data_IF_982450228342
#
_entry.id   IF_982450228342
#
_cell.length_a   1.000
_cell.length_b   1.000
_cell.length_c   1.000
_cell.angle_alpha   90.00
_cell.angle_beta   90.00
_cell.angle_gamma   90.00
#
_symmetry.space_group_name_H-M   'P 1'
#
loop_
_entity.id
_entity.type
_entity.pdbx_description
1 polymer ?
#
# COMPACT_ATOMS: atom_id res chain seq x y z
N UNK A 1 1.29 0.29 -13.60
CA UNK A 1 0.74 -0.23 -12.67
C UNK A 1 2.21 -0.75 -11.22
N UNK A 2 1.67 -0.43 -10.06
CA UNK A 2 2.54 -0.67 -9.19
C UNK A 2 2.60 -2.43 -8.68
N UNK A 3 3.54 -2.17 -8.03
CA UNK A 3 4.33 -3.28 -7.65
C UNK A 3 3.40 -4.35 -6.64
N UNK A 4 2.45 -3.86 -5.67
CA UNK A 4 1.37 -4.86 -5.29
C UNK A 4 0.67 -4.85 -5.96
N UNK A 5 -0.31 -4.05 -7.00
CA UNK A 5 -1.61 -4.83 -7.78
C UNK A 5 -0.61 -5.20 -8.58
N UNK A 6 0.35 -5.31 -9.57
CA UNK A 6 1.17 -6.38 -10.63
C UNK A 6 0.85 -8.00 -9.40
N UNK A 7 1.31 -8.30 -8.11
CA UNK A 7 1.44 -9.32 -7.46
C UNK A 7 0.05 -9.97 -7.20
N UNK A 8 -0.89 -8.49 -6.37
CA UNK A 8 -2.34 -9.23 -6.60
C UNK A 8 -3.06 -9.41 -7.49
N UNK A 9 -2.77 -9.13 -8.67
CA UNK A 9 -3.68 -9.27 -10.17
C UNK A 9 -2.96 -10.42 -10.94
N UNK A 10 -1.90 -10.50 -10.36
CA UNK A 10 -1.06 -11.79 -11.43
C UNK A 10 -1.73 -12.96 -11.70
N UNK A 11 -2.19 -13.50 -13.08
CA UNK A 11 -3.03 -14.29 -13.14
C UNK A 11 -2.27 -15.64 -14.44
N UNK A 12 -2.48 -16.87 -13.53
CA UNK A 12 -2.13 -17.74 -15.13
C UNK A 12 -3.08 -18.56 -15.16
N UNK A 13 -3.46 -18.97 -16.58
CA UNK A 13 -4.39 -19.68 -17.36
C UNK A 13 -5.63 -19.06 -16.69
N UNK A 14 -5.77 -17.33 -16.72
CA UNK A 14 -6.92 -16.82 -16.52
C UNK A 14 -7.50 -16.53 -15.11
N UNK A 15 -6.76 -17.37 -14.35
CA UNK A 15 -7.17 -17.63 -12.72
C UNK A 15 -5.99 -16.79 -12.13
N UNK A 16 -6.22 -15.90 -10.92
CA UNK A 16 -5.64 -15.41 -10.28
C UNK A 16 -4.48 -16.18 -9.43
N UNK A 17 -3.32 -16.00 -9.39
CA UNK A 17 -2.17 -17.28 -8.98
C UNK A 17 -2.09 -16.91 -7.61
N UNK A 18 -2.23 -15.89 -6.67
CA UNK A 18 -2.09 -15.39 -5.46
C UNK A 18 -3.24 -15.24 -4.95
N UNK A 19 -4.17 -15.96 -4.13
CA UNK A 19 -5.14 -15.87 -3.34
C UNK A 19 -5.13 -16.15 -1.59
N UNK A 20 -5.73 -15.07 -0.76
CA UNK A 20 -5.73 -15.58 0.54
C UNK A 20 -6.09 -16.84 0.75
N UNK A 21 -7.22 -17.24 -0.09
CA UNK A 21 -7.75 -18.79 0.33
C UNK A 21 -6.64 -19.64 0.34
N UNK A 22 -5.51 -19.70 -0.75
CA UNK A 22 -4.38 -20.56 -0.84
C UNK A 22 -3.70 -20.56 0.10
N UNK A 23 -3.17 -18.74 0.19
CA UNK A 23 -2.26 -18.75 1.42
C UNK A 23 -2.60 -19.40 2.55
N UNK A 24 -3.93 -18.89 2.58
CA UNK A 24 -4.85 -19.65 4.60
C UNK A 24 -4.53 -21.05 4.35
N UNK A 25 -4.81 -21.67 3.10
CA UNK A 25 -4.39 -22.95 3.38
C UNK A 25 -2.74 -24.00 3.80
N UNK A 26 -2.15 -23.05 2.41
CA UNK A 26 -0.85 -23.17 3.02
C UNK A 26 -0.13 -23.26 3.98
N UNK A 27 -0.53 -21.83 4.82
CA UNK A 27 0.54 -21.62 5.67
C UNK A 27 -0.26 -21.40 6.67
N UNK A 28 -1.36 -20.94 7.16
CA UNK A 28 -2.37 -20.65 8.23
C UNK A 28 -2.59 -21.96 8.99
N UNK A 29 -3.01 -23.08 7.93
CA UNK A 29 -3.50 -24.69 8.63
C UNK A 29 -2.42 -24.98 9.30
N UNK A 30 -1.05 -25.01 9.24
CA UNK A 30 0.34 -25.08 9.37
C UNK A 30 0.85 -24.78 11.02
N UNK A 31 0.00 -23.27 11.14
CA UNK A 31 0.49 -22.92 12.31
C UNK A 31 -0.58 -23.93 13.46
N UNK A 32 -1.01 -24.56 14.01
CA UNK A 32 -2.00 -25.11 14.41
C UNK A 32 -3.08 -25.36 14.48
N UNK A 33 -3.32 -26.85 15.28
CA UNK A 33 -4.62 -27.71 14.99
C UNK A 33 -6.30 -26.66 14.94
N UNK A 34 -6.17 -25.60 15.33
CA UNK A 34 -7.46 -25.18 15.26
C UNK A 34 -7.61 -24.51 13.95
N UNK A 35 -6.91 -24.07 13.51
CA UNK A 35 -7.05 -23.67 12.39
C UNK A 35 -7.28 -24.13 11.14
N UNK A 36 -6.91 -25.85 11.17
CA UNK A 36 -7.13 -26.80 10.39
C UNK A 36 -9.42 -27.19 10.36
N UNK A 37 -10.01 -26.74 11.46
CA UNK A 37 -11.18 -26.37 11.85
C UNK A 37 -12.26 -26.06 10.79
N UNK A 38 -11.28 -24.69 9.25
CA UNK A 38 -11.89 -24.51 8.92
C UNK A 38 -11.35 -24.21 7.78
N UNK A 39 -11.97 -23.79 6.07
CA UNK A 39 -11.14 -23.62 4.86
C UNK A 39 -12.31 -22.84 4.83
N UNK A 40 -11.79 -21.97 3.57
CA UNK A 40 -12.63 -21.56 2.71
C UNK A 40 -13.20 -22.17 1.65
N UNK A 41 -12.62 -23.41 1.31
CA UNK A 41 -13.17 -24.47 0.30
C UNK A 41 -14.78 -24.59 0.61
N UNK A 42 -14.78 -24.48 1.89
CA UNK A 42 -16.12 -25.63 2.63
C UNK A 42 -16.85 -24.48 3.70
N UNK A 43 -16.33 -23.34 4.21
CA UNK A 43 -16.69 -22.41 5.17
C UNK A 43 -16.91 -21.14 4.44
N UNK A 44 -17.79 -20.34 4.73
CA UNK A 44 -17.56 -18.69 4.69
C UNK A 44 -16.77 -17.91 5.37
N UNK A 45 -16.70 -18.15 6.56
CA UNK A 45 -15.49 -17.79 7.64
C UNK A 45 -14.44 -18.94 7.82
N UNK A 46 -13.45 -18.36 8.26
CA UNK A 46 -12.16 -19.01 9.12
C UNK A 46 -11.98 -18.74 10.83
N UNK A 47 -11.10 -19.22 11.06
CA UNK A 47 -10.61 -18.96 12.39
C UNK A 47 -9.52 -17.82 11.86
N UNK A 48 -9.44 -16.51 12.37
CA UNK A 48 -8.35 -15.59 12.12
C UNK A 48 -7.31 -16.01 12.67
N UNK A 49 -6.04 -15.94 12.57
CA UNK A 49 -4.77 -15.77 12.39
C UNK A 49 -3.81 -14.64 13.33
N UNK A 50 -4.73 -13.39 12.93
CA UNK A 50 -4.62 -12.13 13.89
C UNK A 50 -4.42 -11.80 15.05
N UNK A 51 -5.54 -12.48 15.83
CA UNK A 51 -5.48 -12.51 17.23
C UNK A 51 -6.27 -13.28 17.41
N UNK A 52 -6.26 -13.65 19.36
CA UNK A 52 -6.65 -14.90 20.06
C UNK A 52 -8.21 -15.42 19.23
N UNK A 53 -8.14 -16.10 18.39
CA UNK A 53 -9.45 -16.94 17.67
C UNK A 53 -9.99 -17.89 18.21
N UNK A 54 -11.06 -18.00 18.31
CA UNK A 54 -11.94 -19.44 18.26
C UNK A 54 -13.44 -19.71 17.73
N UNK A 55 -13.61 -18.45 17.52
CA UNK A 55 -15.15 -18.53 16.74
C UNK A 55 -14.89 -17.45 14.84
N UNK A 56 -15.01 -18.63 14.25
CA UNK A 56 -14.59 -18.12 12.82
C UNK A 56 -15.24 -16.50 12.51
N UNK A 57 -14.26 -15.88 12.18
CA UNK A 57 -14.78 -14.44 12.18
C UNK A 57 -13.65 -13.60 10.77
N UNK A 58 -12.75 -14.65 10.40
CA UNK A 58 -12.10 -13.94 9.14
C UNK A 58 -13.07 -14.72 7.86
N UNK A 59 -13.43 -13.44 7.11
CA UNK A 59 -13.82 -13.82 5.64
C UNK A 59 -13.22 -13.14 4.74
N UNK A 60 -14.13 -14.08 3.33
CA UNK A 60 -13.36 -13.33 2.12
C UNK A 60 -14.45 -12.61 0.94
N UNK A 61 -13.91 -11.31 0.19
CA UNK A 61 -14.98 -10.54 -0.51
C UNK A 61 -14.16 -10.58 -1.81
N UNK A 62 -15.28 -9.58 -2.67
CA UNK A 62 -14.48 -9.32 -3.75
C UNK A 62 -14.17 -7.92 -4.21
N UNK A 63 -12.83 -7.90 -4.60
CA UNK A 63 -12.33 -6.32 -4.79
C UNK A 63 -13.19 -6.21 -5.38
N UNK A 64 -13.30 -4.33 -5.14
CA UNK A 64 -14.26 -3.09 -5.84
C UNK A 64 -13.72 -3.47 -6.98
N UNK A 65 -12.47 -3.43 -7.37
CA UNK A 65 -12.19 -3.31 -8.90
C UNK A 65 -12.06 -4.05 -9.53
N UNK A 66 -11.46 -5.50 -8.55
CA UNK A 66 -11.34 -6.77 -10.01
C UNK A 66 -11.93 -7.73 -9.03
N UNK A 67 -13.30 -8.32 -9.84
CA UNK A 67 -14.15 -9.12 -8.69
C UNK A 67 -13.50 -10.74 -8.66
N UNK A 68 -12.60 -11.18 -9.50
CA UNK A 68 -11.79 -11.91 -9.66
C UNK A 68 -10.67 -11.82 -8.29
N UNK A 69 -10.34 -11.06 -7.76
CA UNK A 69 -9.44 -10.67 -6.43
C UNK A 69 -10.29 -10.68 -5.05
N UNK A 70 -10.14 -11.36 -4.28
CA UNK A 70 -10.49 -11.44 -2.78
C UNK A 70 -9.57 -10.87 -2.29
N UNK A 71 -10.42 -9.91 -1.02
CA UNK A 71 -9.84 -9.42 -0.03
C UNK A 71 -10.54 -10.05 1.25
N UNK A 72 -9.26 -9.65 2.37
CA UNK A 72 -9.97 -10.45 3.59
C UNK A 72 -10.65 -9.03 4.69
N UNK A 73 -11.17 -9.42 5.00
CA UNK A 73 -11.77 -8.81 6.31
C UNK A 73 -12.32 -10.05 7.58
N UNK A 74 -12.05 -9.79 8.78
CA UNK A 74 -12.11 -10.34 10.24
C UNK A 74 -13.14 -9.47 11.09
N UNK A 75 -14.12 -9.42 11.13
CA UNK A 75 -15.44 -9.06 11.83
C UNK A 75 -14.85 -8.99 13.44
N UNK A 76 -13.72 -9.84 13.82
CA UNK A 76 -13.22 -9.64 15.03
C UNK A 76 -12.65 -8.65 15.62
N UNK A 77 -11.35 -8.78 14.76
CA UNK A 77 -10.31 -7.79 15.12
C UNK A 77 -10.31 -6.59 13.97
N UNK A 78 -10.89 -6.45 12.95
CA UNK A 78 -11.27 -5.01 12.00
C UNK A 78 -10.01 -5.83 10.77
N UNK A 79 -9.03 -6.44 11.11
CA UNK A 79 -8.11 -6.50 9.53
C UNK A 79 -8.49 -7.33 8.32
N UNK A 80 -8.16 -6.29 7.79
CA UNK A 80 -8.99 -6.34 6.08
C UNK A 80 -7.48 -5.77 5.49
N UNK A 81 -7.73 -6.69 4.07
CA UNK A 81 -6.51 -6.09 2.79
C UNK A 81 -6.58 -7.26 1.80
N UNK A 82 -5.71 -7.20 1.09
CA UNK A 82 -5.49 -8.36 0.17
C UNK A 82 -4.63 -8.90 0.69
N UNK A 83 -3.93 -10.02 -0.74
CA UNK A 83 -2.79 -11.19 0.14
C UNK A 83 -1.72 -10.91 0.77
N UNK A 84 -1.75 -9.31 0.08
CA UNK A 84 -0.27 -8.94 0.87
C UNK A 84 -0.16 -8.25 1.84
N UNK A 85 -1.30 -7.67 2.25
CA UNK A 85 -1.81 -6.93 3.53
C UNK A 85 -1.64 -7.90 4.47
N UNK A 86 -2.34 -9.41 4.17
CA UNK A 86 -2.39 -10.73 4.73
C UNK A 86 -0.91 -11.20 5.34
N UNK A 87 -0.07 -11.93 4.35
CA UNK A 87 1.06 -11.75 4.69
C UNK A 87 1.77 -11.23 4.94
N UNK A 88 1.90 -9.95 4.79
CA UNK A 88 2.74 -8.51 6.19
C UNK A 88 2.06 -8.70 6.89
N UNK A 89 1.04 -8.44 7.38
CA UNK A 89 0.15 -8.80 8.88
C UNK A 89 0.74 -9.84 9.37
N UNK A 90 0.88 -11.15 8.98
CA UNK A 90 0.82 -12.84 9.71
C UNK A 90 2.35 -12.37 9.75
N UNK A 91 3.38 -11.94 9.09
CA UNK A 91 5.13 -11.98 8.95
C UNK A 91 5.05 -10.97 10.40
N UNK A 92 4.50 -10.14 10.30
CA UNK A 92 4.77 -9.15 11.90
C UNK A 92 4.33 -9.74 13.03
N UNK A 93 3.08 -10.67 13.13
CA UNK A 93 2.91 -11.32 14.17
C UNK A 93 3.32 -12.06 14.36
N UNK A 94 3.86 -12.87 13.57
CA UNK A 94 4.60 -15.00 13.79
C UNK A 94 6.13 -14.86 13.81
N UNK A 95 6.66 -13.63 13.24
CA UNK A 95 8.28 -13.69 12.83
C UNK A 95 9.02 -12.43 13.45
N UNK A 96 7.36 -11.66 13.88
CA UNK A 96 7.81 -9.94 14.50
C UNK A 96 8.77 -9.78 13.82
N UNK A 97 8.94 -9.28 12.44
CA UNK A 97 9.71 -9.06 11.59
C UNK A 97 8.34 -7.78 11.43
N UNK A 98 8.97 -6.32 11.17
CA UNK A 98 7.83 -5.34 11.17
C UNK A 98 8.69 -4.59 9.36
N UNK A 99 7.57 -5.69 8.73
CA UNK A 99 8.24 -5.38 6.82
C UNK A 99 7.64 -4.18 6.25
N UNK A 100 7.66 -3.90 5.22
CA UNK A 100 6.89 -2.76 4.18
C UNK A 100 5.98 -3.47 3.54
N UNK A 101 5.32 -2.67 2.44
CA UNK A 101 4.54 -3.17 1.73
C UNK A 101 5.12 -3.92 0.32
N UNK A 102 6.18 -2.76 0.04
CA UNK A 102 7.25 -3.44 -0.85
C UNK A 102 7.83 -4.74 -0.82
N UNK A 103 8.40 -4.91 0.71
CA UNK A 103 9.59 -6.26 1.00
C UNK A 103 8.14 -7.31 0.83
N UNK A 104 6.63 -7.14 1.57
CA UNK A 104 6.08 -8.06 1.81
C UNK A 104 5.49 -8.88 0.15
N UNK A 105 4.99 -7.23 -0.60
CA UNK A 105 4.99 -8.06 -1.90
C UNK A 105 5.76 -8.62 -3.01
N UNK A 106 7.10 -8.11 -2.58
CA UNK A 106 8.30 -9.35 -2.99
C UNK A 106 8.41 -10.69 -2.81
N UNK A 107 7.85 -10.62 -1.14
CA UNK A 107 7.57 -12.39 -0.61
C UNK A 107 6.89 -12.96 -1.43
N UNK A 108 5.25 -12.39 -1.32
CA UNK A 108 4.24 -13.27 -2.12
C UNK A 108 4.78 -13.64 -3.13
N UNK A 109 5.46 -12.36 -4.10
CA UNK A 109 5.53 -12.86 -5.78
C UNK A 109 6.48 -14.04 -5.44
N UNK A 110 7.65 -13.93 -4.87
CA UNK A 110 8.65 -14.96 -4.90
C UNK A 110 7.51 -16.27 -4.97
N UNK A 111 6.89 -16.13 -3.39
CA UNK A 111 6.48 -17.86 -2.72
C UNK A 111 5.34 -18.44 -3.94
N UNK A 112 4.84 -17.04 -4.71
CA UNK A 112 3.96 -17.89 -5.68
C UNK A 112 3.97 -18.02 -7.42
N UNK A 113 5.47 -17.23 -7.47
CA UNK A 113 6.65 -17.42 -8.70
C UNK A 113 5.78 -16.30 -9.85
N UNK A 114 5.59 -15.01 -9.39
CA UNK A 114 4.97 -13.87 -9.70
C UNK A 114 6.33 -13.44 -10.45
N UNK A 115 6.30 -13.39 -11.28
CA UNK A 115 7.17 -12.61 -12.40
C UNK A 115 6.88 -11.25 -11.92
N UNK A 116 7.98 -10.19 -11.74
CA UNK A 116 7.30 -8.65 -11.46
C UNK A 116 8.09 -7.45 -13.04
N UNK A 117 7.24 -6.72 -13.65
CA UNK A 117 7.49 -6.20 -14.53
C UNK A 117 8.33 -4.72 -13.98
N UNK A 118 9.11 -4.68 -13.61
CA UNK A 118 10.11 -3.59 -12.94
C UNK A 118 9.90 -1.98 -13.82
N UNK A 119 9.95 -2.16 -15.10
CA UNK A 119 9.65 -0.92 -16.07
C UNK A 119 8.01 -0.84 -16.27
N UNK A 120 7.31 -0.99 -15.85
CA UNK A 120 5.80 -0.82 -15.69
C UNK A 120 5.44 -0.42 -14.11
N UNK A 121 6.53 -0.75 -13.16
CA UNK A 121 6.68 0.32 -11.90
C UNK A 121 6.82 1.58 -12.50
N UNK A 122 8.43 1.40 -12.80
CA UNK A 122 9.00 2.48 -12.84
C UNK A 122 7.96 3.99 -14.03
N UNK A 123 7.55 3.36 -15.08
CA UNK A 123 6.33 4.14 -15.88
C UNK A 123 5.97 4.49 -15.26
N UNK A 124 4.79 4.21 -14.08
CA UNK A 124 3.79 4.53 -13.42
C UNK A 124 3.97 5.01 -12.56
N UNK A 125 5.78 4.76 -11.65
CA UNK A 125 6.22 6.04 -10.68
C UNK A 125 6.57 7.57 -11.88
N UNK A 126 6.95 7.34 -12.64
CA UNK A 126 6.96 8.20 -13.87
C UNK A 126 5.91 9.25 -13.83
N UNK A 127 4.38 8.55 -14.21
CA UNK A 127 3.21 9.17 -14.30
C UNK A 127 2.79 10.23 -12.64
N UNK A 128 3.15 8.89 -11.99
CA UNK A 128 2.65 9.92 -10.53
C UNK A 128 3.36 11.13 -10.30
N UNK A 129 4.63 10.70 -10.42
CA UNK A 129 5.79 12.37 -10.36
C UNK A 129 5.47 13.48 -11.22
N UNK A 130 4.71 13.11 -12.57
CA UNK A 130 4.68 14.09 -13.77
C UNK A 130 2.75 14.46 -13.18
N UNK A 131 1.77 13.59 -12.79
CA UNK A 131 0.59 14.50 -12.45
C UNK A 131 1.08 15.12 -11.22
N UNK A 132 1.96 15.07 -10.01
CA UNK A 132 1.72 15.93 -9.23
C UNK A 132 2.96 17.22 -9.60
N UNK A 133 3.50 17.15 -10.44
CA UNK A 133 4.49 18.25 -10.92
C UNK A 133 3.34 19.26 -11.78
N UNK A 134 2.57 18.79 -12.53
CA UNK A 134 1.34 19.52 -13.37
C UNK A 134 0.48 20.00 -12.32
N UNK A 135 -0.26 19.18 -11.08
CA UNK A 135 -0.69 19.89 -9.86
C UNK A 135 0.10 20.61 -8.70
N UNK A 136 1.10 20.53 -8.66
CA UNK A 136 2.21 21.96 -8.18
C UNK A 136 1.79 23.09 -9.22
N UNK A 137 2.23 22.98 -10.45
CA UNK A 137 2.32 23.96 -11.11
C UNK A 137 0.56 24.40 -11.50
N UNK A 138 -0.46 23.91 -11.70
CA UNK A 138 -1.48 24.46 -11.63
C UNK A 138 -1.83 25.39 -10.07
N UNK A 139 -1.47 25.00 -8.93
CA UNK A 139 -1.34 25.40 -8.14
C UNK A 139 -0.84 26.44 -7.77
N UNK A 140 0.97 26.67 -8.53
CA UNK A 140 1.80 27.87 -8.41
C UNK A 140 1.39 29.16 -8.96
N UNK A 141 0.03 28.97 -9.50
CA UNK A 141 -0.75 30.36 -10.02
C UNK A 141 -1.34 31.12 -9.14
N UNK A 142 -1.79 30.43 -8.04
CA UNK A 142 -2.22 31.11 -7.08
C UNK A 142 -1.20 30.70 -5.46
N UNK A 143 0.25 30.58 -5.87
CA UNK A 143 0.72 30.61 -4.66
C UNK A 143 1.27 31.73 -4.59
N UNK A 144 1.48 32.17 -3.47
CA UNK A 144 1.99 33.42 -3.12
C UNK A 144 2.61 33.67 -1.38
N UNK A 145 2.98 34.60 -1.29
CA UNK A 145 3.88 35.00 0.19
C UNK A 145 3.31 34.35 1.18
N UNK A 146 1.67 34.29 1.33
CA UNK A 146 0.90 33.59 2.30
C UNK A 146 0.55 32.21 2.00
N UNK A 147 0.84 31.87 1.31
CA UNK A 147 1.05 30.37 1.01
C UNK A 147 1.89 30.06 1.01
N UNK A 148 3.34 30.78 0.80
CA UNK A 148 4.34 29.42 1.31
C UNK A 148 4.05 30.02 2.76
N UNK A 149 4.28 31.07 3.08
CA UNK A 149 4.61 31.00 4.89
C UNK A 149 3.49 30.32 5.57
N UNK A 150 2.41 30.18 5.28
CA UNK A 150 1.38 28.80 6.10
C UNK A 150 2.30 27.58 5.86
N UNK A 151 2.61 27.20 4.97
CA UNK A 151 2.95 25.75 4.43
C UNK A 151 4.23 25.89 5.28
N UNK A 152 5.15 26.61 5.15
CA UNK A 152 6.39 26.49 6.64
C UNK A 152 5.82 26.36 8.06
N UNK A 153 5.08 26.93 8.23
CA UNK A 153 4.70 26.47 9.42
C UNK A 153 3.67 26.04 10.19
N UNK A 154 3.30 24.78 8.94
CA UNK A 154 2.51 23.46 8.99
C UNK A 154 3.89 22.22 9.29
N UNK A 155 4.65 22.86 8.08
CA UNK A 155 5.91 22.06 8.20
C UNK A 155 6.92 22.13 9.60
N UNK A 156 6.96 23.18 10.21
CA UNK A 156 7.53 23.30 11.56
C UNK A 156 7.18 22.66 12.60
N UNK A 157 5.15 22.74 12.37
CA UNK A 157 4.53 22.51 13.60
C UNK A 157 4.54 20.62 13.11
N UNK A 158 4.80 19.63 12.25
CA UNK A 158 4.88 18.60 12.07
C UNK A 158 6.72 17.99 12.44
N UNK A 159 7.19 19.16 12.55
CA UNK A 159 8.72 18.46 12.84
C UNK A 159 9.05 17.76 13.92
N UNK A 160 8.64 17.75 14.92
CA UNK A 160 8.87 16.24 16.39
C UNK A 160 7.71 15.65 15.16
N UNK A 161 7.19 15.18 14.58
CA UNK A 161 5.92 14.20 14.24
C UNK A 161 6.91 13.46 13.04
N UNK A 162 7.93 13.90 12.37
CA UNK A 162 8.51 12.87 11.26
C UNK A 162 9.81 12.95 11.85
N UNK A 163 10.74 12.07 10.66
CA UNK A 163 12.33 11.71 10.59
C UNK A 163 13.11 13.20 9.94
N UNK A 164 14.27 13.40 10.35
CA UNK A 164 15.08 14.48 9.75
C UNK A 164 15.15 14.22 7.82
N UNK A 165 14.96 12.96 7.61
CA UNK A 165 15.20 12.51 6.06
C UNK A 165 13.90 13.46 5.48
N UNK A 166 12.48 12.96 5.97
CA UNK A 166 11.10 13.69 5.97
C UNK A 166 10.92 14.99 5.78
N UNK A 167 11.43 15.75 7.16
CA UNK A 167 11.47 16.98 6.99
C UNK A 167 12.20 17.91 6.06
N UNK A 168 13.64 17.09 5.40
CA UNK A 168 14.09 17.33 4.45
C UNK A 168 13.84 17.52 3.36
N UNK A 169 13.15 16.31 2.72
CA UNK A 169 12.51 16.58 1.53
C UNK A 169 11.09 17.19 1.32
N UNK A 170 10.48 17.52 2.86
CA UNK A 170 9.29 18.45 2.58
C UNK A 170 9.48 19.75 2.93
N UNK A 171 10.61 20.25 3.37
CA UNK A 171 11.26 21.50 3.35
C UNK A 171 11.61 22.08 1.85
N UNK A 172 12.83 20.98 1.12
CA UNK A 172 12.93 20.85 0.04
C UNK A 172 11.53 21.78 -1.20
N UNK A 173 10.80 20.80 -1.10
CA UNK A 173 9.33 20.86 -1.66
C UNK A 173 8.91 22.60 -1.66
N UNK A 174 8.55 22.87 -0.05
CA UNK A 174 8.29 23.91 0.16
C UNK A 174 8.84 24.68 -0.43
N UNK A 175 10.01 25.22 -0.46
CA UNK A 175 11.21 26.34 -1.00
C UNK A 175 11.02 26.14 -2.44
N UNK A 176 11.43 24.89 -3.03
CA UNK A 176 11.15 24.71 -4.65
C UNK A 176 9.83 25.14 -5.07
N UNK A 177 8.52 25.51 -4.47
CA UNK A 177 7.46 26.00 -5.09
C UNK A 177 7.38 27.75 -4.63
N UNK A 178 8.53 27.92 -3.66
CA UNK A 178 8.56 29.40 -3.74
C UNK A 178 9.60 30.07 -4.73
N UNK A 179 10.17 29.22 -5.44
CA UNK A 179 11.47 29.51 -6.21
C UNK A 179 10.55 29.34 -7.78
N UNK A 180 9.85 28.44 -8.10
CA UNK A 180 8.87 28.59 -9.00
C UNK A 180 7.73 29.37 -8.95
N UNK A 181 6.89 30.21 -8.17
CA UNK A 181 6.16 31.13 -7.91
C UNK A 181 6.98 32.25 -8.14
N UNK A 182 8.18 32.35 -7.84
CA UNK A 182 8.93 33.78 -8.09
C UNK A 182 9.60 33.83 -9.61
N UNK A 183 10.14 32.65 -10.48
CA UNK A 183 9.98 32.66 -11.72
C UNK A 183 9.35 33.12 -12.56
N UNK A 184 8.11 32.56 -12.27
CA UNK A 184 6.50 32.22 -12.87
C UNK A 184 6.29 33.92 -13.10
N UNK A 185 6.57 35.00 -11.64
CA UNK A 185 6.07 36.21 -11.93
C UNK A 185 7.34 37.09 -12.65
N UNK A 186 8.11 36.71 -12.81
CA UNK A 186 9.65 37.53 -13.44
C UNK A 186 9.04 36.85 -14.97
N UNK A 187 8.68 35.84 -15.29
CA UNK A 187 8.46 35.76 -16.65
C UNK A 187 7.04 36.43 -17.64
N UNK A 188 5.87 37.06 -16.46
CA UNK A 188 5.08 37.58 -16.82
C UNK A 188 5.13 38.99 -16.66
N UNK A 189 6.41 39.70 -16.17
CA UNK A 189 6.24 40.85 -16.38
C UNK A 189 7.44 41.14 -17.38
N UNK A 190 7.77 40.49 -18.46
CA UNK A 190 8.32 40.54 -19.56
C UNK A 190 7.43 40.55 -20.98
#
# INVERSE_FOLDING_TARGET
>A
MDLQRQVVTSRKNGKVIATVEDYYDRFVHDMGAKYKKTSFTKDKLCICPFHDDNDASLGLFRDKHDKEVKIFHCFGCGAGGDIVQFHRRLINITEHRNISLEVASKEVANLYGIEINEEAIEEHLKSLLFERELEVERNLGQYNFRSHSSNLMKLRMEQENMSLGDFSENLDVVINMWKLAIRQAENKDN
#
